data_IF_754803383470
#
_entry.id   IF_754803383470
#
_cell.length_a   1.000
_cell.length_b   1.000
_cell.length_c   1.000
_cell.angle_alpha   90.00
_cell.angle_beta   90.00
_cell.angle_gamma   90.00
#
_symmetry.space_group_name_H-M   'P 1'
#
loop_
_entity.id
_entity.type
_entity.pdbx_description
1 polymer ?
#
# COMPACT_ATOMS: atom_id res chain seq x y z
N UNK A 1 8.52 26.67 12.48
CA UNK A 1 9.84 25.24 12.03
C UNK A 1 9.15 24.25 13.53
N UNK A 2 8.94 24.99 14.87
CA UNK A 2 8.81 23.48 15.39
C UNK A 2 7.34 23.15 15.45
N UNK A 3 6.42 24.09 15.56
CA UNK A 3 4.75 23.49 14.96
C UNK A 3 4.56 22.91 14.16
N UNK A 4 5.01 22.70 12.90
CA UNK A 4 5.30 21.82 12.03
C UNK A 4 6.22 20.37 12.05
N UNK A 5 7.34 20.66 12.80
CA UNK A 5 7.43 19.12 13.13
C UNK A 5 6.50 18.58 14.21
N UNK A 6 5.85 19.18 15.39
CA UNK A 6 4.97 18.81 16.24
C UNK A 6 3.73 17.99 15.13
N UNK A 7 3.34 18.64 14.08
CA UNK A 7 2.47 18.16 12.99
C UNK A 7 2.72 17.18 12.76
N UNK A 8 3.75 16.92 11.81
CA UNK A 8 4.27 15.73 11.09
C UNK A 8 5.00 14.53 11.81
N UNK A 9 5.41 14.64 13.28
CA UNK A 9 5.95 13.52 14.14
C UNK A 9 4.14 12.94 14.39
N UNK A 10 3.22 13.54 14.47
CA UNK A 10 1.62 13.10 15.64
C UNK A 10 1.67 12.09 13.88
N UNK A 11 1.92 12.63 12.81
CA UNK A 11 1.02 12.06 11.46
C UNK A 11 1.50 10.79 11.41
N UNK A 12 2.90 10.69 11.54
CA UNK A 12 3.70 9.56 11.91
C UNK A 12 3.53 8.33 13.32
N UNK A 13 2.51 8.77 13.82
CA UNK A 13 2.68 7.85 14.89
C UNK A 13 3.57 8.33 16.04
N UNK A 14 4.25 9.11 15.80
CA UNK A 14 5.24 9.93 16.89
C UNK A 14 4.74 10.79 18.08
N UNK A 15 5.43 10.96 19.27
CA UNK A 15 4.85 12.04 20.32
C UNK A 15 5.66 12.93 20.29
N UNK A 16 5.49 14.11 21.09
CA UNK A 16 6.53 15.38 20.77
C UNK A 16 7.77 14.74 21.49
N UNK A 17 7.68 13.88 22.43
CA UNK A 17 9.08 13.58 23.10
C UNK A 17 10.07 13.04 22.18
N UNK A 18 9.88 12.38 21.04
CA UNK A 18 10.66 12.04 19.71
C UNK A 18 11.68 13.52 19.35
N UNK A 19 11.00 14.54 19.85
CA UNK A 19 12.10 15.71 19.03
C UNK A 19 12.92 16.10 19.67
N UNK A 20 13.44 15.43 20.88
CA UNK A 20 14.67 15.52 21.65
C UNK A 20 15.41 14.50 21.99
N UNK A 21 14.88 13.37 21.40
CA UNK A 21 15.71 11.91 21.27
C UNK A 21 16.75 11.97 20.36
N UNK A 22 18.26 11.31 20.31
CA UNK A 22 18.43 10.94 19.83
C UNK A 22 18.27 9.77 18.82
N UNK A 23 19.07 10.26 17.25
CA UNK A 23 18.38 8.61 16.15
C UNK A 23 19.19 7.50 16.78
N UNK A 24 20.12 7.64 17.91
CA UNK A 24 20.64 5.90 18.31
C UNK A 24 19.65 5.63 18.89
N UNK A 25 18.82 5.97 19.61
CA UNK A 25 18.13 6.07 20.78
C UNK A 25 16.56 5.15 20.30
N UNK A 26 16.47 5.08 19.02
CA UNK A 26 15.13 4.61 18.13
C UNK A 26 15.80 3.72 17.44
N UNK A 27 13.94 2.77 17.58
CA UNK A 27 14.38 1.34 16.82
C UNK A 27 14.13 1.75 15.11
N UNK A 28 14.86 0.77 14.81
CA UNK A 28 14.39 0.78 12.84
C UNK A 28 13.03 1.75 12.44
N UNK A 29 11.80 1.02 13.32
CA UNK A 29 10.64 1.27 12.37
C UNK A 29 10.22 2.90 12.85
N UNK A 30 10.98 3.12 14.17
CA UNK A 30 10.44 4.90 14.86
C UNK A 30 11.80 5.86 13.95
N UNK A 31 13.11 5.19 13.73
CA UNK A 31 13.88 5.54 12.45
C UNK A 31 13.21 6.48 11.22
N UNK A 32 12.41 5.03 10.38
CA UNK A 32 11.73 5.08 9.49
C UNK A 32 10.71 6.71 9.51
N UNK A 33 10.26 6.63 10.65
CA UNK A 33 8.82 7.37 10.38
C UNK A 33 9.48 8.49 10.65
N UNK A 34 10.81 8.64 11.63
CA UNK A 34 11.02 9.74 11.99
C UNK A 34 11.64 10.55 10.64
N UNK A 35 12.65 9.76 9.17
CA UNK A 35 12.74 9.98 8.21
C UNK A 35 11.92 10.74 7.13
N UNK A 36 10.59 9.47 7.16
CA UNK A 36 9.25 10.18 6.54
C UNK A 36 8.84 11.65 7.27
N UNK A 37 8.71 11.62 8.15
CA UNK A 37 7.99 13.22 8.80
C UNK A 37 8.69 14.34 8.78
N UNK A 38 10.29 13.85 8.18
CA UNK A 38 11.69 15.06 7.73
C UNK A 38 11.21 15.30 6.39
N UNK A 39 10.38 14.27 5.84
CA UNK A 39 9.85 14.95 4.06
C UNK A 39 8.52 15.33 4.23
N UNK A 40 7.92 14.46 4.97
CA UNK A 40 6.51 15.21 4.27
C UNK A 40 6.48 17.19 5.35
N UNK A 41 7.42 17.54 6.40
CA UNK A 41 7.31 18.36 7.18
C UNK A 41 7.86 19.44 5.42
N UNK A 42 8.42 19.00 4.64
CA UNK A 42 8.58 19.93 3.15
C UNK A 42 7.61 20.25 2.43
N UNK A 43 6.14 19.52 2.85
CA UNK A 43 4.98 19.75 1.91
C UNK A 43 4.95 19.31 0.19
N UNK A 44 5.86 18.18 0.25
CA UNK A 44 6.43 18.07 -1.08
C UNK A 44 4.74 17.87 -1.97
N UNK A 45 4.71 18.12 -3.63
CA UNK A 45 3.60 17.71 -3.88
C UNK A 45 3.46 16.07 -4.56
N UNK A 46 4.83 15.75 -4.71
CA UNK A 46 5.40 14.53 -5.20
C UNK A 46 6.00 13.39 -4.07
N UNK A 47 5.46 12.90 -3.80
CA UNK A 47 6.33 11.76 -3.01
C UNK A 47 6.49 10.35 -3.62
N UNK A 48 7.75 10.23 -3.73
CA UNK A 48 8.32 8.57 -4.15
C UNK A 48 8.79 7.72 -2.90
N UNK A 49 8.19 6.48 -3.11
CA UNK A 49 9.05 5.86 -1.89
C UNK A 49 9.10 4.17 -2.64
N UNK A 50 10.52 4.07 -2.32
CA UNK A 50 11.23 2.74 -2.65
C UNK A 50 10.77 1.63 -1.68
N UNK A 51 9.97 0.73 -1.08
CA UNK A 51 9.67 -0.41 -0.47
C UNK A 51 9.69 0.16 0.85
N UNK A 52 8.49 1.07 1.04
CA UNK A 52 8.23 1.78 2.04
C UNK A 52 7.61 0.98 3.35
N UNK A 53 7.28 0.01 3.45
CA UNK A 53 6.99 -0.89 4.42
C UNK A 53 8.23 -1.87 4.50
N UNK A 54 9.45 -2.32 4.14
CA UNK A 54 10.15 -3.08 3.91
C UNK A 54 11.24 -3.11 5.65
N UNK A 55 10.84 -4.18 6.56
CA UNK A 55 11.12 -4.28 7.82
C UNK A 55 10.35 -3.89 8.61
N UNK A 56 9.41 -3.44 8.49
CA UNK A 56 8.08 -2.84 9.50
C UNK A 56 6.90 -4.74 9.94
N UNK A 57 6.48 -4.17 11.05
CA UNK A 57 5.44 -5.47 11.67
C UNK A 57 4.47 -5.08 10.87
N UNK A 58 3.12 -6.24 10.34
CA UNK A 58 1.90 -5.88 9.70
C UNK A 58 1.56 -4.76 9.85
N UNK A 59 1.41 -4.36 11.31
CA UNK A 59 0.50 -3.29 11.87
C UNK A 59 1.02 -2.45 11.24
N UNK A 60 2.67 -2.00 11.76
CA UNK A 60 3.58 -1.01 11.51
C UNK A 60 3.66 -0.27 9.73
N UNK A 61 2.89 -1.17 8.76
CA UNK A 61 3.58 -1.78 7.49
C UNK A 61 1.27 -1.18 6.96
N UNK A 62 0.96 -1.65 7.59
CA UNK A 62 -0.89 -0.96 7.47
C UNK A 62 -0.95 0.77 7.73
N UNK A 63 -0.12 0.90 9.00
CA UNK A 63 0.02 1.95 9.51
C UNK A 63 0.23 3.41 8.77
N UNK A 64 1.70 2.89 8.29
CA UNK A 64 2.36 4.09 6.78
C UNK A 64 1.84 4.12 5.44
N UNK A 65 1.38 3.32 5.01
CA UNK A 65 0.33 2.93 4.21
C UNK A 65 -0.65 3.74 3.98
N UNK A 66 -1.53 3.56 4.93
CA UNK A 66 -2.45 4.50 5.37
C UNK A 66 -2.75 6.46 5.62
N UNK A 67 -1.15 6.07 5.95
CA UNK A 67 -0.71 7.76 6.31
C UNK A 67 -0.14 7.98 4.32
N UNK A 68 0.39 7.59 3.74
CA UNK A 68 0.43 7.44 2.32
C UNK A 68 -0.68 7.91 1.51
N UNK A 69 -1.75 7.05 1.75
CA UNK A 69 -3.59 6.80 1.36
C UNK A 69 -3.92 8.41 1.62
N UNK A 70 -4.20 9.04 3.08
CA UNK A 70 -4.05 10.07 3.59
C UNK A 70 -3.09 10.97 2.95
N UNK A 71 -2.39 11.15 2.15
CA UNK A 71 -1.52 11.93 1.75
C UNK A 71 -1.82 12.30 0.64
N UNK A 72 -2.21 11.22 -0.55
CA UNK A 72 -2.94 11.17 -2.02
C UNK A 72 -3.57 11.87 -1.81
N UNK A 73 -4.95 11.57 -0.66
CA UNK A 73 -6.66 12.11 -0.48
C UNK A 73 -6.25 13.26 -0.37
N UNK A 74 -5.10 14.33 0.58
CA UNK A 74 -5.13 15.47 0.26
C UNK A 74 -4.46 16.13 -1.02
N UNK A 75 -4.97 15.64 -2.38
CA UNK A 75 -4.29 16.29 -3.63
C UNK A 75 -3.38 15.65 -4.10
N UNK A 76 -2.21 15.17 -3.41
CA UNK A 76 -0.99 15.23 -3.63
C UNK A 76 -0.56 13.75 -4.23
N UNK A 77 0.59 13.57 -5.39
CA UNK A 77 0.78 12.30 -5.59
C UNK A 77 1.49 11.42 -4.94
N UNK A 78 1.96 10.07 -5.02
CA UNK A 78 2.22 9.21 -4.48
C UNK A 78 2.93 8.18 -5.57
N UNK A 79 4.23 7.73 -5.19
CA UNK A 79 4.81 6.88 -6.11
C UNK A 79 5.42 5.93 -5.11
N UNK A 80 5.13 4.74 -5.47
CA UNK A 80 5.59 3.54 -4.35
C UNK A 80 6.37 2.58 -5.53
N UNK A 81 7.37 2.01 -5.09
CA UNK A 81 8.03 0.72 -5.80
C UNK A 81 8.03 -0.21 -4.56
N UNK A 82 7.10 -1.18 -4.91
CA UNK A 82 6.65 -2.68 -4.00
C UNK A 82 6.70 -3.69 -4.91
N UNK A 83 7.10 -4.79 -4.05
CA UNK A 83 6.53 -6.28 -4.78
C UNK A 83 5.95 -7.01 -3.73
N UNK A 84 4.97 -6.38 -3.02
CA UNK A 84 3.88 -6.78 -2.35
C UNK A 84 2.97 -6.49 -3.05
N UNK A 85 1.71 -7.59 -3.84
CA UNK A 85 1.45 -7.46 -4.26
C UNK A 85 -0.58 -6.93 -3.83
N UNK A 86 -0.56 -7.61 -2.26
CA UNK A 86 -1.40 -6.75 -1.47
C UNK A 86 -1.45 -5.70 -1.40
N UNK A 87 -0.49 -5.04 -0.96
CA UNK A 87 -0.21 -3.32 -0.71
C UNK A 87 -0.63 -2.87 -2.02
N UNK A 88 -0.06 -3.23 -3.43
CA UNK A 88 -0.61 -2.64 -4.49
C UNK A 88 -1.89 -2.39 -5.02
N UNK A 89 -2.76 -3.39 -4.82
CA UNK A 89 -4.10 -3.83 -4.85
C UNK A 89 -4.97 -3.03 -3.89
N UNK A 90 -4.51 -2.78 -2.95
CA UNK A 90 -5.15 -2.19 -1.83
C UNK A 90 -5.34 -0.32 -1.75
N UNK A 91 -3.57 0.11 -2.10
CA UNK A 91 -3.31 1.45 -1.90
C UNK A 91 -3.24 1.75 -3.20
N UNK A 92 -2.99 1.46 -3.94
CA UNK A 92 -2.88 2.06 -5.71
C UNK A 92 -3.92 2.27 -6.71
N UNK A 93 -3.57 3.00 -7.33
CA UNK A 93 -4.99 3.23 -8.22
C UNK A 93 -4.84 2.72 -9.68
N UNK A 94 -3.22 3.20 -10.14
CA UNK A 94 -2.50 3.14 -10.92
C UNK A 94 -1.66 1.86 -10.89
N UNK A 95 -0.71 1.14 -11.99
CA UNK A 95 0.53 0.33 -11.52
C UNK A 95 1.69 0.83 -12.93
N UNK A 96 2.68 0.98 -12.56
CA UNK A 96 3.81 0.99 -14.01
C UNK A 96 4.12 -0.45 -13.85
N UNK A 97 4.29 -1.30 -14.68
CA UNK A 97 5.23 -2.86 -14.55
C UNK A 97 6.52 -2.30 -15.16
N UNK A 98 7.40 -2.76 -14.72
CA UNK A 98 9.21 -2.14 -15.17
C UNK A 98 9.63 -4.02 -15.95
N UNK A 99 10.01 -3.80 -16.84
CA UNK A 99 10.77 -5.15 -17.73
C UNK A 99 12.21 -4.34 -18.00
N UNK A 100 13.66 -5.52 -17.71
CA UNK A 100 14.90 -4.60 -17.98
C UNK A 100 14.97 -3.11 -18.15
N UNK A 101 14.71 -2.57 -17.08
CA UNK A 101 14.64 -1.14 -16.88
C UNK A 101 13.51 -0.07 -18.25
N UNK A 102 12.81 -0.33 -18.86
CA UNK A 102 11.80 -0.39 -19.37
C UNK A 102 10.23 -0.29 -18.95
N UNK A 103 9.57 0.73 -19.39
CA UNK A 103 8.07 0.25 -18.69
C UNK A 103 7.44 -0.37 -19.57
N UNK A 104 6.52 -1.66 -19.65
CA UNK A 104 6.43 -2.63 -20.29
C UNK A 104 4.54 -2.61 -20.23
N UNK A 105 4.36 -1.77 -19.27
CA UNK A 105 2.70 -1.87 -19.00
C UNK A 105 2.63 -0.38 -18.14
N UNK A 106 1.42 0.77 -18.60
CA UNK A 106 1.08 1.61 -17.24
C UNK A 106 -0.45 1.09 -17.50
N UNK A 107 -1.06 0.54 -16.26
CA UNK A 107 -2.65 0.22 -16.53
C UNK A 107 -3.87 0.39 -15.12
N UNK A 108 -4.52 0.85 -14.79
CA UNK A 108 -5.28 0.86 -13.95
C UNK A 108 -5.12 -0.36 -13.12
N UNK A 109 -4.50 -0.38 -11.70
CA UNK A 109 -4.24 -2.03 -10.46
C UNK A 109 -5.65 -3.16 -11.20
N UNK A 110 -7.28 -2.61 -11.15
CA UNK A 110 -7.73 -3.60 -11.43
C UNK A 110 -7.82 -4.53 -12.19
N UNK A 111 -7.57 -3.92 -13.78
CA UNK A 111 -7.13 -4.04 -15.34
C UNK A 111 -6.19 -5.31 -14.99
N UNK A 112 -4.95 -4.81 -14.24
CA UNK A 112 -3.39 -5.42 -13.80
C UNK A 112 -3.85 -6.99 -13.32
N UNK A 113 -4.61 -6.88 -12.58
CA UNK A 113 -4.94 -8.35 -11.55
C UNK A 113 -5.35 -8.91 -12.23
N UNK A 114 -6.64 -8.70 -13.33
CA UNK A 114 -7.57 -9.52 -13.84
C UNK A 114 -6.61 -10.55 -14.87
N UNK A 115 -5.12 -10.28 -15.15
CA UNK A 115 -4.96 -10.67 -16.41
C UNK A 115 -3.88 -11.73 -15.91
N UNK A 116 -4.09 -13.02 -15.37
CA UNK A 116 -3.41 -13.88 -15.00
C UNK A 116 -2.36 -14.26 -15.44
N UNK A 117 -2.45 -14.82 -16.77
CA UNK A 117 -1.38 -15.49 -17.96
C UNK A 117 -0.32 -14.40 -17.85
N UNK A 118 -0.71 -13.19 -18.21
CA UNK A 118 0.52 -11.76 -18.29
C UNK A 118 1.41 -11.59 -16.66
N UNK A 119 0.39 -12.02 -15.61
CA UNK A 119 1.00 -11.78 -14.67
C UNK A 119 2.11 -12.79 -14.26
N UNK A 120 1.87 -13.97 -14.62
CA UNK A 120 2.32 -15.31 -14.73
C UNK A 120 3.68 -15.27 -15.22
N UNK A 121 3.82 -14.62 -16.14
CA UNK A 121 4.59 -14.26 -18.12
C UNK A 121 5.84 -13.15 -17.24
N UNK A 122 5.29 -12.46 -16.57
CA UNK A 122 6.16 -11.36 -15.61
C UNK A 122 7.09 -11.72 -14.19
N UNK A 123 6.52 -13.03 -13.56
CA UNK A 123 6.81 -13.52 -12.48
C UNK A 123 6.15 -12.68 -11.32
N UNK A 124 4.95 -12.15 -11.66
CA UNK A 124 4.15 -11.24 -10.59
C UNK A 124 3.00 -11.91 -10.19
N UNK A 125 3.06 -12.24 -8.76
CA UNK A 125 2.31 -13.27 -8.29
C UNK A 125 0.95 -12.03 -7.98
N UNK A 126 -0.24 -12.89 -8.30
CA UNK A 126 -1.75 -12.61 -7.68
C UNK A 126 -1.46 -12.12 -6.13
N UNK A 127 -2.32 -11.06 -5.92
CA UNK A 127 -3.15 -10.57 -4.27
C UNK A 127 -3.64 -11.58 -3.82
N UNK A 128 -2.98 -12.29 -2.75
CA UNK A 128 -4.39 -13.34 -2.03
C UNK A 128 -5.60 -13.40 -2.24
N UNK A 129 -5.82 -12.24 -2.02
CA UNK A 129 -7.47 -12.29 -2.21
C UNK A 129 -8.33 -12.36 -3.79
N UNK A 130 -7.86 -11.70 -4.54
CA UNK A 130 -7.33 -11.75 -6.23
C UNK A 130 -7.38 -13.27 -6.15
N UNK A 131 -6.67 -14.13 -6.24
CA UNK A 131 -6.01 -15.14 -6.05
C UNK A 131 -7.36 -16.22 -5.80
N UNK A 132 -7.88 -15.99 -4.63
CA UNK A 132 -8.74 -16.63 -3.59
C UNK A 132 -10.34 -16.60 -4.78
N UNK A 133 -10.24 -15.41 -5.21
CA UNK A 133 -11.98 -15.18 -5.61
C UNK A 133 -11.64 -15.73 -7.09
N UNK A 134 -10.68 -15.56 -7.63
CA UNK A 134 -10.80 -16.43 -8.85
C UNK A 134 -11.11 -17.66 -8.88
N UNK A 135 -10.57 -18.63 -7.83
CA UNK A 135 -10.46 -19.86 -7.57
C UNK A 135 -12.20 -20.15 -7.03
N UNK A 136 -12.74 -19.33 -6.36
CA UNK A 136 -13.89 -19.39 -6.01
C UNK A 136 -14.52 -19.32 -7.73
N UNK A 137 -15.22 -18.32 -7.91
CA UNK A 137 -15.75 -17.86 -9.59
C UNK A 137 -15.22 -19.33 -10.53
N UNK A 138 -14.16 -19.70 -10.42
CA UNK A 138 -14.05 -20.83 -11.02
C UNK A 138 -14.59 -22.07 -10.74
N UNK A 139 -15.12 -22.29 -9.53
CA UNK A 139 -15.70 -23.17 -8.52
C UNK A 139 -17.40 -23.04 -8.75
N UNK A 140 -17.51 -21.91 -9.64
CA UNK A 140 -18.85 -21.47 -10.00
C UNK A 140 -19.56 -21.01 -8.94
N UNK A 141 -18.97 -20.14 -7.75
CA UNK A 141 -19.14 -18.92 -7.09
C UNK A 141 -19.32 -17.28 -7.93
N UNK A 142 -20.20 -16.59 -7.78
CA UNK A 142 -20.22 -15.24 -8.52
C UNK A 142 -20.09 -14.02 -7.74
N UNK A 143 -18.27 -14.12 -7.03
CA UNK A 143 -18.24 -13.24 -6.82
C UNK A 143 -17.25 -11.97 -7.12
N UNK A 144 -17.34 -10.80 -7.01
CA UNK A 144 -17.62 -9.80 -7.30
C UNK A 144 -15.96 -9.81 -7.99
N UNK A 145 -14.92 -9.39 -8.75
CA UNK A 145 -13.65 -9.57 -9.00
C UNK A 145 -13.03 -7.99 -8.32
N UNK A 146 -13.51 -7.02 -8.14
CA UNK A 146 -12.78 -6.04 -7.64
C UNK A 146 -12.88 -5.77 -6.03
N UNK A 147 -13.36 -6.70 -5.41
CA UNK A 147 -13.36 -7.06 -3.76
C UNK A 147 -11.87 -7.08 -3.96
N UNK A 148 -11.52 -5.43 -2.56
CA UNK A 148 -10.01 -5.65 -1.76
C UNK A 148 -9.80 -5.82 -0.39
N UNK A 149 -11.58 -6.01 -0.23
CA UNK A 149 -11.58 -6.32 1.48
C UNK A 149 -11.89 -7.86 1.88
N UNK A 150 -11.31 -8.03 2.95
CA UNK A 150 -11.79 -9.85 3.11
C UNK A 150 -13.12 -9.99 4.08
N UNK A 151 -13.36 -8.71 4.88
CA UNK A 151 -14.54 -8.68 5.26
C UNK A 151 -15.71 -8.49 4.20
N UNK A 152 -15.37 -7.54 3.02
CA UNK A 152 -16.36 -7.57 1.97
C UNK A 152 -16.41 -8.78 1.14
N UNK A 153 -15.51 -9.74 1.65
CA UNK A 153 -15.70 -10.70 0.48
C UNK A 153 -16.26 -12.01 1.37
N UNK A 154 -16.11 -12.11 2.75
CA UNK A 154 -17.06 -12.94 3.88
C UNK A 154 -18.26 -12.55 3.68
N UNK A 155 -18.73 -11.22 3.69
CA UNK A 155 -19.92 -10.97 3.59
C UNK A 155 -20.46 -11.50 1.90
N UNK A 156 -19.67 -11.34 0.96
CA UNK A 156 -20.34 -11.62 -0.64
C UNK A 156 -20.44 -13.09 -0.53
N UNK A 157 -19.38 -14.05 0.11
CA UNK A 157 -19.91 -15.38 0.28
C UNK A 157 -21.11 -15.82 0.79
N UNK A 158 -21.45 -15.14 2.26
CA UNK A 158 -22.21 -15.05 2.78
C UNK A 158 -23.64 -14.96 1.90
N UNK A 159 -23.70 -14.35 1.50
CA UNK A 159 -25.05 -13.77 0.43
C UNK A 159 -25.06 -14.60 -0.34
N UNK A 160 -24.21 -15.38 -0.96
CA UNK A 160 -24.17 -16.33 -2.05
C UNK A 160 -24.84 -17.64 -1.49
N UNK A 161 -24.71 -17.86 0.07
CA UNK A 161 -24.68 -19.23 0.61
C UNK A 161 -25.87 -19.31 1.20
N UNK A 162 -26.76 -18.29 1.43
CA UNK A 162 -27.94 -17.73 1.38
C UNK A 162 -29.39 -17.79 0.84
N UNK A 163 -29.21 -17.65 0.06
CA UNK A 163 -30.06 -17.46 -1.30
C UNK A 163 -30.32 -19.11 -2.09
#
# INVERSE_FOLDING_TARGET
>A
AKERAHKVLNLVGLDESYLERSPFELSGGQKRRVAIAGILAMEPDILVLDEPTAGLDPQGAKEMLELFKKFQESGKTVIMVSHDMNHVLKYCDHVVVMNHGEVERYCGVDELFSERDYLESMSIDLPVITDFIQELNMGGFHINPSIKDIDELVNAIGGEYNG
#
